data_IF_693120654315
#
_entry.id   IF_693120654315
#
_cell.length_a   1.000
_cell.length_b   1.000
_cell.length_c   1.000
_cell.angle_alpha   90.00
_cell.angle_beta   90.00
_cell.angle_gamma   90.00
#
_symmetry.space_group_name_H-M   'P 1'
#
loop_
_entity.id
_entity.type
_entity.pdbx_description
1 polymer ?
#
# COMPACT_ATOMS: atom_id res chain seq x y z
N UNK A 1 14.02 17.11 7.83
CA UNK A 1 15.23 15.65 7.16
C UNK A 1 15.26 15.35 5.86
N UNK A 2 16.06 15.22 4.54
CA UNK A 2 15.31 14.70 3.71
C UNK A 2 15.27 13.27 3.29
N UNK A 3 15.07 12.52 2.04
CA UNK A 3 14.74 11.52 1.71
C UNK A 3 16.78 10.78 1.89
N UNK A 4 16.98 11.67 1.14
CA UNK A 4 18.57 11.45 1.04
C UNK A 4 19.54 11.47 2.20
N UNK A 5 19.25 12.23 3.27
CA UNK A 5 19.80 12.02 4.65
C UNK A 5 19.41 10.72 5.78
N UNK A 6 18.37 10.22 5.16
CA UNK A 6 17.57 9.10 5.49
C UNK A 6 18.78 7.78 5.07
N UNK A 7 18.75 8.01 3.80
CA UNK A 7 19.24 6.79 2.96
C UNK A 7 20.64 6.75 3.43
N UNK A 8 21.60 7.72 3.64
CA UNK A 8 22.61 8.13 4.20
C UNK A 8 23.14 7.17 5.84
N UNK A 9 21.98 7.58 6.30
CA UNK A 9 21.80 6.89 7.61
C UNK A 9 21.72 5.52 8.05
N UNK A 10 21.05 4.64 7.13
CA UNK A 10 20.54 3.77 7.06
C UNK A 10 21.83 2.40 6.57
N UNK A 11 23.01 3.00 5.78
CA UNK A 11 24.03 1.91 5.74
C UNK A 11 24.44 1.27 6.58
N UNK A 12 24.57 0.12 6.21
CA UNK A 12 24.89 -0.98 7.49
C UNK A 12 26.39 -0.66 7.52
N UNK A 13 27.11 -0.74 8.78
CA UNK A 13 27.99 -0.82 8.83
C UNK A 13 29.40 -0.77 7.90
N UNK A 14 29.00 -1.87 6.85
CA UNK A 14 30.19 -2.10 5.91
C UNK A 14 29.84 -1.53 4.43
N UNK A 15 28.89 -0.37 4.12
CA UNK A 15 29.27 0.77 3.03
C UNK A 15 28.49 0.62 1.78
N UNK A 16 27.79 -1.19 1.95
CA UNK A 16 26.99 -1.50 0.97
C UNK A 16 25.39 -1.11 1.18
N UNK A 17 25.08 -0.61 0.34
CA UNK A 17 23.62 -0.40 0.64
C UNK A 17 22.56 -1.71 0.33
N UNK A 18 22.29 -2.09 1.65
CA UNK A 18 21.70 -3.36 1.61
C UNK A 18 20.47 -3.75 0.68
N UNK A 19 19.94 -2.59 0.46
CA UNK A 19 18.82 -2.32 -0.72
C UNK A 19 18.48 -1.30 -1.25
N UNK A 20 17.98 -1.12 -2.05
CA UNK A 20 17.03 0.17 -3.05
C UNK A 20 15.83 -0.12 -2.79
N UNK A 21 14.99 1.11 -2.73
CA UNK A 21 13.76 1.42 -2.88
C UNK A 21 13.55 2.18 -4.42
N UNK A 22 12.32 1.44 -5.01
CA UNK A 22 12.03 2.04 -6.17
C UNK A 22 10.61 2.05 -6.57
N UNK A 23 9.79 2.64 -7.64
CA UNK A 23 8.65 2.02 -7.94
C UNK A 23 8.79 0.96 -8.80
N UNK A 24 7.71 0.04 -8.32
CA UNK A 24 7.11 -1.11 -9.18
C UNK A 24 7.08 -0.99 -10.52
N UNK A 25 7.34 -2.43 -11.26
CA UNK A 25 7.34 -2.06 -13.09
C UNK A 25 6.28 -3.43 -12.87
N UNK A 26 6.11 -3.82 -14.32
CA UNK A 26 5.82 -4.98 -14.56
C UNK A 26 6.78 -6.21 -14.74
N UNK A 27 7.78 -6.14 -14.79
CA UNK A 27 8.79 -6.94 -14.35
C UNK A 27 8.99 -7.60 -12.96
N UNK A 28 8.45 -6.95 -11.72
CA UNK A 28 8.53 -6.97 -10.29
C UNK A 28 7.52 -7.96 -10.22
N UNK A 29 6.38 -7.98 -10.90
CA UNK A 29 5.08 -8.51 -10.53
C UNK A 29 5.18 -9.80 -10.15
N UNK A 30 5.97 -11.54 -10.70
CA UNK A 30 5.75 -12.22 -10.54
C UNK A 30 6.88 -12.43 -9.01
N UNK A 31 8.05 -11.69 -8.96
CA UNK A 31 8.55 -11.60 -8.11
C UNK A 31 8.10 -11.17 -6.59
N UNK A 32 6.97 -10.34 -6.58
CA UNK A 32 6.31 -9.64 -5.61
C UNK A 32 5.49 -10.80 -5.36
N UNK A 33 4.35 -11.40 -5.85
CA UNK A 33 3.59 -12.25 -5.51
C UNK A 33 4.03 -13.70 -5.03
N UNK A 34 5.07 -14.18 -5.59
CA UNK A 34 6.01 -15.03 -4.67
C UNK A 34 6.09 -14.56 -3.31
N UNK A 35 6.81 -13.56 -3.13
CA UNK A 35 6.93 -12.75 -1.96
C UNK A 35 5.84 -12.64 -1.30
N UNK A 36 4.71 -12.33 -1.53
CA UNK A 36 3.29 -12.14 -0.53
C UNK A 36 2.67 -13.49 -0.46
N UNK A 37 2.82 -14.61 -0.84
CA UNK A 37 2.40 -15.68 -0.58
C UNK A 37 3.73 -16.33 0.11
N UNK A 38 4.52 -16.03 0.19
CA UNK A 38 5.64 -16.56 1.54
C UNK A 38 5.05 -15.73 2.66
N UNK A 39 5.23 -14.64 2.22
CA UNK A 39 4.95 -13.60 3.98
C UNK A 39 3.94 -13.18 4.14
N UNK A 40 2.54 -13.74 3.52
CA UNK A 40 1.54 -13.05 4.22
C UNK A 40 0.42 -14.50 4.11
N UNK A 41 0.65 -15.72 3.40
CA UNK A 41 0.59 -16.97 3.81
C UNK A 41 -1.24 -17.24 3.00
N UNK A 42 -1.80 -17.88 2.46
CA UNK A 42 -2.48 -18.64 1.64
C UNK A 42 -4.14 -17.49 2.00
N UNK A 43 -4.15 -17.13 3.63
CA UNK A 43 -5.37 -16.17 3.52
C UNK A 43 -5.89 -15.36 3.47
N UNK A 44 -4.38 -14.45 2.90
CA UNK A 44 -4.09 -13.02 2.20
C UNK A 44 -5.15 -12.82 1.19
N UNK A 45 -5.71 -13.69 0.27
CA UNK A 45 -6.33 -13.23 -0.67
C UNK A 45 -8.37 -13.20 -0.46
N UNK A 46 -8.25 -13.56 1.16
CA UNK A 46 -9.51 -13.27 1.94
C UNK A 46 -10.04 -11.99 2.45
N UNK A 47 -8.73 -11.26 2.92
CA UNK A 47 -8.84 -10.08 3.63
C UNK A 47 -9.90 -8.87 2.86
N UNK A 48 -10.66 -8.12 3.84
CA UNK A 48 -11.57 -7.16 3.74
C UNK A 48 -10.50 -6.44 2.71
N UNK A 49 -9.03 -5.74 2.97
CA UNK A 49 -8.56 -5.10 2.08
C UNK A 49 -7.90 -5.21 0.67
N UNK A 50 -7.93 -6.75 0.39
CA UNK A 50 -7.47 -7.37 -1.16
C UNK A 50 -8.52 -7.31 -1.33
N UNK A 51 -10.00 -7.85 -1.07
CA UNK A 51 -11.25 -7.56 -1.64
C UNK A 51 -11.55 -6.43 -2.25
N UNK A 52 -11.23 -5.09 -1.31
CA UNK A 52 -11.77 -3.87 -2.04
C UNK A 52 -10.99 -3.51 -2.83
N UNK A 53 -9.60 -3.64 -2.96
CA UNK A 53 -9.05 -3.35 -4.07
C UNK A 53 -8.48 -4.35 -5.29
N UNK A 54 -9.38 -5.59 -4.91
CA UNK A 54 -9.95 -6.11 -6.56
C UNK A 54 -9.80 -5.50 -7.92
N UNK A 55 -8.81 -5.76 -9.21
CA UNK A 55 -9.44 -5.50 -10.70
C UNK A 55 -9.02 -4.11 -10.32
N UNK A 56 -8.41 -3.77 -9.66
CA UNK A 56 -7.40 -2.12 -9.62
C UNK A 56 -6.02 -1.93 -9.83
N UNK A 57 -5.80 -1.05 -10.52
CA UNK A 57 -4.54 -0.53 -10.49
C UNK A 57 -4.43 0.48 -8.93
N UNK A 58 -2.63 0.69 -8.36
CA UNK A 58 -2.53 1.32 -7.36
C UNK A 58 -2.60 2.38 -7.74
N UNK A 59 -2.35 3.12 -6.68
CA UNK A 59 -2.57 4.95 -7.20
C UNK A 59 -1.12 5.52 -7.89
N UNK A 60 -1.44 5.99 -8.73
CA UNK A 60 -0.20 6.70 -9.32
C UNK A 60 0.80 6.54 -8.66
N UNK A 61 2.18 6.27 -9.33
CA UNK A 61 3.50 6.73 -8.61
C UNK A 61 3.53 6.05 -6.67
N UNK A 62 2.67 4.99 -6.31
CA UNK A 62 2.52 4.58 -5.08
C UNK A 62 2.76 3.16 -5.14
N UNK A 63 3.27 2.49 -5.96
CA UNK A 63 3.67 1.11 -5.78
C UNK A 63 5.22 1.21 -5.73
N UNK A 64 5.62 0.47 -4.93
CA UNK A 64 7.37 0.59 -4.15
C UNK A 64 7.44 -1.00 -4.37
N UNK A 65 8.82 -1.47 -4.46
CA UNK A 65 9.80 -2.53 -4.17
C UNK A 65 10.62 -2.33 -3.89
N UNK A 66 11.64 -3.48 -2.42
CA UNK A 66 12.58 -2.90 -1.97
C UNK A 66 13.38 -3.63 -2.83
N UNK A 67 14.92 -3.48 -3.51
CA UNK A 67 15.69 -4.76 -4.26
C UNK A 67 17.06 -4.98 -3.35
N UNK A 68 17.10 -6.16 -3.62
CA UNK A 68 18.63 -6.06 -2.72
C UNK A 68 19.79 -5.91 -3.86
N UNK A 69 20.81 -5.97 -3.85
CA UNK A 69 22.01 -5.78 -4.56
C UNK A 69 22.05 -6.83 -5.81
N UNK A 70 21.57 -8.20 -6.07
CA UNK A 70 21.35 -9.39 -6.62
C UNK A 70 19.89 -8.84 -7.62
N UNK A 71 19.16 -7.94 -7.37
CA UNK A 71 17.97 -7.50 -8.17
C UNK A 71 16.53 -8.42 -7.43
N UNK A 72 16.77 -8.72 -6.47
CA UNK A 72 15.78 -9.84 -5.76
C UNK A 72 15.12 -8.39 -5.05
N UNK A 73 14.10 -9.38 -5.26
CA UNK A 73 12.46 -8.43 -4.15
C UNK A 73 12.63 -8.42 -2.84
N UNK A 74 13.32 -7.79 -2.17
CA UNK A 74 13.11 -8.12 -0.73
C UNK A 74 12.38 -7.85 -0.14
N UNK A 75 10.85 -6.74 -0.39
CA UNK A 75 9.92 -5.88 0.36
C UNK A 75 9.23 -5.19 -0.63
N UNK A 76 8.13 -4.81 -0.73
CA UNK A 76 6.87 -4.44 -1.10
C UNK A 76 5.74 -3.56 -0.66
N UNK A 77 5.56 -2.06 -0.78
CA UNK A 77 4.32 -1.85 -0.52
C UNK A 77 3.65 -1.24 -1.36
N UNK A 78 1.99 -1.09 -1.27
CA UNK A 78 1.16 -0.86 -2.36
C UNK A 78 0.37 0.37 -1.90
N UNK A 79 -0.13 1.53 -2.45
CA UNK A 79 -1.12 2.48 -1.79
C UNK A 79 -2.39 2.66 -2.97
N UNK A 80 -3.96 2.13 -2.74
CA UNK A 80 -4.60 2.91 -3.39
C UNK A 80 -5.95 3.89 -3.38
N UNK A 81 -6.24 4.34 -4.49
CA UNK A 81 -7.45 5.02 -3.80
C UNK A 81 -8.58 4.83 -3.35
N UNK A 82 -9.11 5.74 -2.45
CA UNK A 82 -10.37 4.83 -1.58
C UNK A 82 -11.11 6.13 -1.58
N UNK A 83 -12.53 6.28 -1.21
CA UNK A 83 -13.41 6.87 -0.69
C UNK A 83 -13.45 6.61 0.91
N UNK A 84 -12.90 7.56 1.90
CA UNK A 84 -12.91 7.15 3.13
C UNK A 84 -14.70 8.15 3.60
N UNK A 85 -15.83 7.23 3.22
CA UNK A 85 -17.19 7.53 3.34
C UNK A 85 -17.10 9.44 3.15
N UNK A 86 -18.13 10.21 3.97
CA UNK A 86 -18.27 11.56 3.47
C UNK A 86 -18.15 12.36 4.71
N UNK A 87 -17.68 13.38 4.60
CA UNK A 87 -17.62 14.76 5.68
C UNK A 87 -18.70 15.40 6.57
N UNK A 88 -18.74 15.71 7.32
CA UNK A 88 -19.92 16.61 7.90
C UNK A 88 -21.44 17.31 6.88
N UNK A 89 -20.21 17.77 6.01
CA UNK A 89 -21.18 18.59 4.95
C UNK A 89 -21.64 17.23 3.65
N UNK A 90 -21.09 15.99 3.59
CA UNK A 90 -22.14 15.02 2.67
C UNK A 90 -21.06 15.19 2.12
N UNK A 91 -19.64 15.34 1.93
CA UNK A 91 -18.97 15.73 0.61
C UNK A 91 -17.65 14.68 0.58
N UNK A 92 -17.66 14.27 -0.41
CA UNK A 92 -16.85 12.59 -0.40
C UNK A 92 -15.42 12.71 0.30
N UNK A 93 -14.62 12.31 1.31
CA UNK A 93 -13.06 12.67 1.61
C UNK A 93 -12.65 11.27 0.85
N UNK A 94 -11.30 11.97 0.21
CA UNK A 94 -10.44 10.97 -0.52
C UNK A 94 -9.39 10.19 0.39
N UNK A 95 -9.11 9.16 0.57
CA UNK A 95 -7.62 8.96 1.33
C UNK A 95 -6.96 7.76 0.78
N UNK A 96 -6.29 7.64 0.70
CA UNK A 96 -5.39 6.10 0.67
C UNK A 96 -5.83 4.68 1.05
N UNK A 97 -5.71 3.95 0.65
CA UNK A 97 -5.79 2.50 1.44
C UNK A 97 -4.28 2.14 0.92
N UNK A 98 -3.53 1.80 1.92
CA UNK A 98 -2.18 1.10 2.29
C UNK A 98 -2.53 -0.89 2.47
N UNK A 99 -1.64 -1.00 1.33
CA UNK A 99 -1.35 -2.65 1.46
C UNK A 99 -1.07 -3.52 0.34
N UNK A 100 -0.68 -4.11 -0.20
CA UNK A 100 -0.14 -5.50 0.94
C UNK A 100 1.26 -4.30 1.18
N UNK A 101 1.26 -4.47 2.53
CA UNK A 101 3.15 -4.34 2.99
C UNK A 101 3.62 -5.72 3.52
N UNK A 102 4.67 -6.02 2.69
CA UNK A 102 5.47 -7.33 2.95
C UNK A 102 7.03 -7.01 2.81
N UNK A 103 7.80 -8.05 3.82
CA UNK A 103 9.08 -8.10 3.43
C UNK A 103 9.65 -9.79 3.28
N UNK A 104 10.51 -9.70 2.91
CA UNK A 104 11.15 -11.25 3.13
C UNK A 104 11.30 -11.79 4.20
N UNK A 105 10.28 -13.22 4.73
CA UNK A 105 10.67 -13.34 6.38
C UNK A 105 11.86 -13.85 6.76
N UNK A 106 12.75 -14.42 5.98
CA UNK A 106 14.13 -14.19 6.19
C UNK A 106 14.95 -12.77 7.00
N UNK A 107 14.26 -11.83 6.39
CA UNK A 107 14.84 -10.39 6.43
C UNK A 107 14.04 -9.89 7.52
N UNK A 108 12.80 -10.37 8.05
CA UNK A 108 12.02 -9.02 9.49
C UNK A 108 13.47 -8.79 10.23
N UNK A 109 13.06 -7.53 10.25
CA UNK A 109 13.72 -6.76 11.92
C UNK A 109 15.16 -5.93 11.56
N UNK A 110 15.33 -6.39 9.87
CA UNK A 110 16.16 -5.79 9.24
C UNK A 110 16.04 -4.32 8.55
N UNK A 111 15.04 -3.83 9.00
CA UNK A 111 14.71 -1.83 8.72
C UNK A 111 13.60 -2.19 7.50
N UNK A 112 13.87 -3.12 6.24
CA UNK A 112 13.29 -2.49 5.24
C UNK A 112 11.60 -2.73 5.46
N UNK A 113 10.91 -2.76 5.74
CA UNK A 113 9.48 -2.44 6.22
C UNK A 113 9.51 -1.00 6.25
N UNK A 114 10.27 -0.44 7.80
CA UNK A 114 9.82 0.72 8.24
C UNK A 114 10.61 1.58 7.11
N UNK A 115 11.47 1.28 6.38
CA UNK A 115 12.35 2.56 5.03
C UNK A 115 10.86 2.24 3.83
N UNK A 116 10.40 1.15 3.49
CA UNK A 116 9.02 0.90 2.40
C UNK A 116 8.15 1.57 2.97
N UNK A 117 7.86 1.85 4.73
CA UNK A 117 6.26 2.69 5.33
C UNK A 117 6.92 4.47 4.85
N UNK A 118 7.77 4.96 5.37
CA UNK A 118 8.59 5.84 5.63
C UNK A 118 8.67 6.65 3.82
N UNK A 119 8.90 5.98 3.04
CA UNK A 119 9.18 6.30 1.78
C UNK A 119 7.89 6.43 0.81
N UNK A 120 6.80 5.26 1.62
CA UNK A 120 5.49 5.23 0.85
C UNK A 120 4.74 6.69 1.26
N UNK A 121 4.69 6.84 2.78
CA UNK A 121 4.21 8.11 3.32
C UNK A 121 4.79 9.39 2.99
N UNK A 122 5.90 9.41 2.79
CA UNK A 122 6.42 10.29 2.33
C UNK A 122 6.43 11.42 0.77
N UNK A 123 6.28 10.16 0.24
CA UNK A 123 5.88 10.17 -1.32
C UNK A 123 4.34 10.79 -1.79
N UNK A 124 3.56 9.72 -0.93
CA UNK A 124 2.26 9.92 -0.90
C UNK A 124 1.69 11.51 -0.21
N UNK A 125 2.46 11.86 1.00
CA UNK A 125 2.39 13.55 1.11
C UNK A 125 2.97 14.35 -0.04
N UNK A 126 3.90 13.94 -0.63
CA UNK A 126 4.25 14.98 -1.53
C UNK A 126 3.86 14.97 -2.87
N UNK A 127 2.82 13.89 -3.23
CA UNK A 127 1.72 13.75 -4.01
C UNK A 127 0.18 14.92 -3.54
N UNK A 128 0.20 15.37 -2.68
CA UNK A 128 -0.73 16.20 -1.85
C UNK A 128 -2.22 15.07 -1.79
N UNK A 129 -2.03 13.64 -1.25
CA UNK A 129 -2.43 13.48 -0.64
C UNK A 129 -3.30 13.42 0.89
N UNK A 130 -4.24 13.62 1.44
CA UNK A 130 -4.31 13.82 2.32
C UNK A 130 -4.98 13.18 3.64
N UNK A 131 -4.89 11.12 3.66
CA UNK A 131 -4.60 10.42 4.77
C UNK A 131 -4.43 8.84 3.84
N UNK A 132 -3.56 8.19 4.95
CA UNK A 132 -3.80 6.90 4.63
C UNK A 132 -3.91 6.27 5.54
N UNK A 133 -5.30 5.17 5.48
CA UNK A 133 -6.07 3.98 5.95
C UNK A 133 -5.46 2.57 5.87
N UNK A 134 -5.08 1.75 6.55
CA UNK A 134 -4.45 0.41 6.63
C UNK A 134 -5.41 -0.07 7.38
N UNK A 135 -5.55 -1.72 7.74
CA UNK A 135 -5.49 -3.19 8.32
C UNK A 135 -3.96 -3.66 8.80
N UNK A 136 -3.98 -2.90 10.12
CA UNK A 136 -2.42 -4.12 10.54
C UNK A 136 -2.22 -3.87 11.83
N UNK A 137 -1.30 -4.42 12.85
CA UNK A 137 -1.25 -3.86 14.32
C UNK A 137 -0.43 -3.11 14.87
N UNK A 138 -1.29 -2.36 15.17
CA UNK A 138 -1.28 -1.26 16.15
C UNK A 138 0.47 -0.88 16.42
N UNK A 139 0.68 -1.93 17.25
CA UNK A 139 2.19 -2.11 18.21
C UNK A 139 3.02 -1.66 16.69
N UNK A 140 3.28 -2.39 15.88
CA UNK A 140 4.06 -1.84 14.38
C UNK A 140 3.65 -0.47 14.10
N UNK A 141 2.44 0.52 13.69
CA UNK A 141 2.46 1.11 12.80
C UNK A 141 2.14 2.49 13.60
N UNK A 142 2.09 2.10 15.06
CA UNK A 142 1.91 3.68 16.04
C UNK A 142 3.11 4.28 15.58
N UNK A 143 4.16 4.00 15.57
CA UNK A 143 5.80 4.63 15.29
C UNK A 143 5.54 5.27 14.24
N UNK A 144 4.63 5.35 13.04
CA UNK A 144 4.62 5.79 12.16
C UNK A 144 3.69 7.15 12.16
N UNK A 145 2.85 7.15 13.05
CA UNK A 145 1.93 8.12 13.60
C UNK A 145 0.55 7.22 12.85
N UNK A 146 -0.05 6.34 12.98
CA UNK A 146 -1.35 6.06 12.50
C UNK A 146 -1.82 5.18 14.02
N UNK A 147 -3.57 5.90 14.14
CA UNK A 147 -4.08 5.81 15.49
C UNK A 147 -5.42 5.03 14.52
N UNK A 148 -6.16 4.57 15.73
CA UNK A 148 -7.35 3.86 15.16
C UNK A 148 -8.20 5.57 15.68
N UNK A 149 -8.20 6.24 16.53
CA UNK A 149 -9.00 7.36 16.64
C UNK A 149 -9.73 7.90 15.68
N UNK A 150 -8.53 8.22 14.56
CA UNK A 150 -8.92 8.41 13.08
C UNK A 150 -9.77 7.81 12.25
N UNK A 151 -10.30 6.76 12.79
CA UNK A 151 -11.15 5.34 11.93
C UNK A 151 -12.24 4.82 12.89
N UNK A 152 -12.39 5.87 13.60
CA UNK A 152 -13.55 5.79 14.70
C UNK A 152 -14.80 5.67 13.99
N UNK A 153 -15.27 7.03 12.93
CA UNK A 153 -16.89 6.44 12.51
C UNK A 153 -16.54 5.90 11.11
N UNK A 154 -15.33 5.57 10.85
CA UNK A 154 -14.84 5.06 9.30
C UNK A 154 -15.33 3.43 9.72
N UNK A 155 -15.50 2.78 8.34
CA UNK A 155 -15.84 1.11 8.26
C UNK A 155 -15.00 0.18 7.54
N UNK A 156 -14.58 -0.39 7.48
CA UNK A 156 -14.19 -1.58 6.16
C UNK A 156 -15.42 -1.82 6.03
N UNK A 157 -15.13 -2.62 4.10
CA UNK A 157 -16.94 -3.20 3.22
C UNK A 157 -16.19 -4.65 3.56
N UNK A 158 -16.36 -5.10 5.09
CA UNK A 158 -15.97 -6.36 5.40
C UNK A 158 -15.21 -6.78 6.50
N UNK A 159 -15.63 -7.83 7.43
CA UNK A 159 -14.25 -8.19 8.55
C UNK A 159 -13.37 -7.71 8.42
N UNK A 160 -12.84 -6.88 10.16
CA UNK A 160 -11.41 -6.53 10.27
C UNK A 160 -11.61 -6.30 11.63
N UNK A 161 -10.93 -7.02 12.16
CA UNK A 161 -10.64 -6.27 13.79
C UNK A 161 -10.53 -4.57 13.95
N UNK A 162 -11.36 -4.59 15.24
CA UNK A 162 -11.25 -2.88 15.16
C UNK A 162 -10.34 -2.05 15.63
N UNK A 163 -9.61 -2.50 16.38
CA UNK A 163 -8.19 -2.25 17.22
C UNK A 163 -6.92 -2.02 15.81
N UNK A 164 -7.02 -3.20 14.64
CA UNK A 164 -6.33 -3.14 13.82
C UNK A 164 -6.76 -1.94 12.46
N UNK A 165 -8.42 -1.63 12.71
CA UNK A 165 -8.47 -0.54 11.92
C UNK A 165 -7.76 1.26 11.90
N UNK A 166 -6.78 1.42 10.96
CA UNK A 166 -5.76 2.50 11.56
C UNK A 166 -5.38 3.34 10.76
N UNK A 167 -5.21 5.08 10.78
CA UNK A 167 -4.64 6.19 9.38
C UNK A 167 -4.33 6.61 10.09
N UNK A 168 -3.18 7.76 9.07
CA UNK A 168 -2.22 8.54 9.01
C UNK A 168 -3.04 9.38 8.31
N UNK A 169 -2.79 10.91 8.84
CA UNK A 169 -3.39 12.02 8.65
C UNK A 169 -2.09 12.45 7.73
N UNK A 170 -1.97 12.81 6.53
CA UNK A 170 -1.23 13.54 6.29
C UNK A 170 -1.39 15.01 5.88
N UNK A 171 -2.57 15.89 5.74
CA UNK A 171 -2.86 17.10 5.81
C UNK A 171 -3.72 17.01 7.09
N UNK A 172 -3.12 17.54 8.20
CA UNK A 172 -4.17 17.83 9.33
C UNK A 172 -5.83 18.32 9.71
N UNK A 173 -6.59 17.06 10.08
CA UNK A 173 -7.62 17.16 10.21
C UNK A 173 -8.73 16.94 8.62
N UNK A 174 -7.56 15.95 8.04
CA UNK A 174 -8.33 15.50 6.28
C UNK A 174 -9.46 14.72 6.62
N UNK A 175 -9.46 13.98 8.42
CA UNK A 175 -10.82 12.71 8.07
C UNK A 175 -11.42 13.47 9.51
N UNK A 176 -11.70 14.90 9.83
CA UNK A 176 -12.45 15.39 10.48
C UNK A 176 -13.88 15.11 10.26
N UNK A 177 -14.53 14.27 10.79
CA UNK A 177 -16.17 14.19 10.41
C UNK A 177 -16.28 13.33 9.34
N UNK A 178 -15.46 12.65 9.00
CA UNK A 178 -15.21 11.74 8.08
C UNK A 178 -15.87 10.46 8.73
N UNK A 179 -17.02 9.77 8.23
CA UNK A 179 -18.04 8.84 8.40
C UNK A 179 -18.50 8.17 7.23
N UNK A 180 -18.72 6.84 8.00
CA UNK A 180 -19.15 5.27 6.69
C UNK A 180 -18.24 4.61 6.38
N UNK A 181 -18.83 4.09 5.51
CA UNK A 181 -17.97 2.22 4.79
C UNK A 181 -16.82 2.83 3.70
N UNK A 182 -15.81 2.21 3.39
CA UNK A 182 -14.93 2.52 2.23
C UNK A 182 -14.99 2.48 1.10
N UNK A 183 -14.79 2.61 0.07
CA UNK A 183 -15.04 2.54 -1.36
C UNK A 183 -14.17 3.10 -1.97
N UNK A 184 -13.88 1.73 -2.58
CA UNK A 184 -12.61 1.72 -3.48
C UNK A 184 -12.79 2.58 -4.52
N UNK A 185 -11.65 3.37 -5.20
CA UNK A 185 -11.75 4.40 -6.17
C UNK A 185 -10.26 4.34 -6.72
N UNK A 186 -10.01 5.16 -7.96
CA UNK A 186 -8.54 4.56 -8.58
C UNK A 186 -8.91 3.93 -9.75
N UNK A 187 -8.34 4.24 -10.83
CA UNK A 187 -8.19 3.53 -12.06
C UNK A 187 -8.38 1.48 -11.99
N UNK A 188 -8.89 0.94 -13.17
CA UNK A 188 -9.65 -0.09 -12.97
C UNK A 188 -8.76 -0.73 -14.13
N UNK A 189 -7.91 -1.75 -13.76
CA UNK A 189 -6.94 -2.81 -14.70
C UNK A 189 -7.99 -3.36 -15.66
N UNK A 190 -7.57 -2.93 -17.05
CA UNK A 190 -8.46 -2.86 -18.15
C UNK A 190 -8.19 -4.59 -18.07
N UNK A 191 -9.00 -5.56 -18.32
CA UNK A 191 -9.31 -7.15 -18.87
C UNK A 191 -8.82 -6.81 -20.31
N UNK A 192 -8.04 -7.36 -20.54
CA UNK A 192 -7.14 -7.86 -21.90
C UNK A 192 -8.41 -8.59 -22.50
N UNK A 193 -9.08 -7.80 -23.19
CA UNK A 193 -10.36 -8.65 -24.05
C UNK A 193 -9.71 -9.41 -25.37
N UNK A 194 -9.79 -10.61 -24.93
CA UNK A 194 -9.26 -11.52 -25.96
C UNK A 194 -10.51 -11.80 -27.62
N UNK A 195 -10.46 -10.86 -28.20
CA UNK A 195 -11.46 -11.33 -29.18
C UNK A 195 -11.12 -12.22 -29.99
N UNK A 196 -11.84 -12.94 -29.88
CA UNK A 196 -11.31 -14.50 -30.93
C UNK A 196 -11.36 -13.96 -32.26
N UNK A 197 -10.43 -13.98 -32.38
CA UNK A 197 -10.11 -13.76 -34.60
C UNK A 197 -10.53 -14.58 -35.09
N UNK A 198 -11.43 -15.12 -34.96
CA UNK A 198 -12.33 -16.11 -36.58
C UNK A 198 -11.56 -15.81 -37.90
N UNK A 199 -10.45 -16.76 -38.02
CA UNK A 199 -10.13 -16.90 -39.51
C UNK A 199 -11.19 -17.25 -40.24
N UNK A 200 -11.87 -16.89 -41.15
CA UNK A 200 -12.38 -17.24 -41.79
C UNK A 200 -11.10 -17.58 -43.00
N UNK A 201 -11.31 -18.74 -43.66
CA UNK A 201 -10.22 -19.34 -44.90
C UNK A 201 -11.52 -19.26 -45.22
N UNK A 202 -11.55 -18.80 -46.27
CA UNK A 202 -12.44 -18.92 -48.12
C UNK A 202 -11.51 -20.49 -48.75
N UNK A 203 -11.80 -21.35 -49.33
CA UNK A 203 -11.41 -22.27 -49.54
C UNK A 203 -11.44 -21.37 -51.55
#
# INVERSE_FOLDING_TARGET
MSAVEYIEQNLHPDGLQAFTIRNETAQDEQAREALLDRSMGEGRRRKSSEKLRRGRLPSEGLAFVARGPDGTVLGTVRLWDIQAGHDSSGMPVRALLLGPLAVEPTLKGRGIGAALMQHATAEAARLGHGAIILVGDPEYYERFGFDGSKTRNLAMPGPVERHRFLALELKAGHLDGAHGVLTAKGKRASAIRILPVSLRFSR
#
